data_IF_384647777736
#
_entry.id   IF_384647777736
#
_cell.length_a   1.000
_cell.length_b   1.000
_cell.length_c   1.000
_cell.angle_alpha   90.00
_cell.angle_beta   90.00
_cell.angle_gamma   90.00
#
_symmetry.space_group_name_H-M   'P 1'
#
loop_
_entity.id
_entity.type
_entity.pdbx_description
1 polymer ?
#
# COMPACT_ATOMS: atom_id res chain seq x y z
N UNK A 1 2.34 -24.07 18.74
CA UNK A 1 2.90 -23.17 17.91
C UNK A 1 1.93 -23.26 16.34
N UNK A 2 0.59 -23.82 16.97
CA UNK A 2 -0.10 -23.60 15.07
C UNK A 2 -1.26 -22.57 15.73
N UNK A 3 -1.22 -22.19 16.23
CA UNK A 3 -1.89 -20.90 17.45
C UNK A 3 -1.35 -19.81 16.51
N UNK A 4 0.22 -19.53 16.94
CA UNK A 4 0.21 -18.13 16.72
C UNK A 4 0.64 -18.69 14.86
N UNK A 5 0.93 -19.52 14.66
CA UNK A 5 0.97 -19.27 13.11
C UNK A 5 -0.35 -19.12 12.39
N UNK A 6 -1.48 -19.15 12.47
CA UNK A 6 -2.83 -18.88 12.35
C UNK A 6 -3.07 -17.08 12.84
N UNK A 7 -2.44 -17.07 14.02
CA UNK A 7 -2.38 -15.23 14.04
C UNK A 7 -1.33 -14.74 13.44
N UNK A 8 -0.38 -15.29 13.11
CA UNK A 8 0.72 -14.32 11.95
C UNK A 8 -0.04 -14.06 10.80
N UNK A 9 -0.44 -15.46 10.69
CA UNK A 9 -0.95 -15.67 9.12
C UNK A 9 -2.24 -14.18 8.84
N UNK A 10 -3.09 -14.20 10.27
CA UNK A 10 -4.31 -13.49 10.04
C UNK A 10 -3.33 -11.83 10.16
N UNK A 11 -2.41 -11.46 10.48
CA UNK A 11 -1.23 -10.63 11.23
C UNK A 11 -1.06 -9.97 9.62
N UNK A 12 -0.40 -10.94 8.84
CA UNK A 12 0.17 -10.61 7.27
C UNK A 12 -1.43 -10.00 6.42
N UNK A 13 -2.40 -10.55 6.44
CA UNK A 13 -3.36 -10.19 5.83
C UNK A 13 -4.07 -8.67 5.89
N UNK A 14 -3.71 -8.91 7.35
CA UNK A 14 -4.46 -6.77 7.74
C UNK A 14 -3.26 -5.80 7.64
N UNK A 15 -2.06 -6.52 7.63
CA UNK A 15 -1.22 -4.98 7.30
C UNK A 15 -0.77 -5.27 5.41
N UNK A 16 -0.79 -6.59 4.29
CA UNK A 16 -1.87 -6.58 3.21
C UNK A 16 -2.84 -5.43 2.62
N UNK A 17 -3.65 -5.24 3.72
CA UNK A 17 -4.47 -4.26 3.08
C UNK A 17 -4.61 -3.47 3.71
N UNK A 18 -4.02 -2.86 4.95
CA UNK A 18 -3.40 -1.41 4.95
C UNK A 18 -2.61 -1.17 4.33
N UNK A 19 -1.76 -1.79 4.14
CA UNK A 19 -0.92 -0.90 2.76
C UNK A 19 -1.74 -1.02 1.50
N UNK A 20 -2.33 -1.44 0.85
CA UNK A 20 -3.69 -1.81 -0.28
C UNK A 20 -4.80 0.04 0.16
N UNK A 21 -4.55 -0.14 1.41
CA UNK A 21 -5.49 1.28 1.46
C UNK A 21 -5.01 2.47 1.28
N UNK A 22 -3.41 2.21 1.58
CA UNK A 22 -2.28 3.44 1.52
C UNK A 22 -2.32 3.95 -0.07
N UNK A 23 -1.69 2.68 -0.54
CA UNK A 23 -1.45 2.56 -1.96
C UNK A 23 -2.62 3.11 -2.92
N UNK A 24 -4.18 2.96 -2.92
CA UNK A 24 -5.56 3.94 -3.41
C UNK A 24 -5.47 4.96 -3.22
N UNK A 25 -4.95 5.45 -1.65
CA UNK A 25 -4.80 7.00 -1.51
C UNK A 25 -3.98 7.56 -2.14
N UNK A 26 -2.91 6.88 -2.02
CA UNK A 26 -1.80 7.43 -2.70
C UNK A 26 -1.68 8.05 -4.26
N UNK A 27 -2.01 6.61 -5.08
CA UNK A 27 -2.89 6.69 -6.30
C UNK A 27 -4.39 8.20 -6.46
N UNK A 28 -5.19 8.08 -5.50
CA UNK A 28 -6.13 9.10 -6.08
C UNK A 28 -5.71 10.68 -5.77
N UNK A 29 -5.06 11.10 -4.37
CA UNK A 29 -3.97 12.18 -4.47
C UNK A 29 -3.23 12.09 -5.75
N UNK A 30 -1.99 11.60 -6.46
CA UNK A 30 -1.40 11.71 -7.29
C UNK A 30 -2.38 12.00 -8.74
N UNK A 31 -3.68 11.25 -8.74
CA UNK A 31 -4.36 11.59 -10.08
C UNK A 31 -5.03 12.86 -10.33
N UNK A 32 -5.61 13.34 -8.71
CA UNK A 32 -6.34 14.51 -8.50
C UNK A 32 -4.96 15.80 -8.74
N UNK A 33 -3.75 15.81 -8.19
CA UNK A 33 -2.87 16.27 -8.51
C UNK A 33 -2.56 16.64 -10.16
N UNK A 34 -2.81 15.29 -10.86
CA UNK A 34 -2.15 15.36 -12.26
C UNK A 34 -3.82 16.38 -12.91
N UNK A 35 -4.60 15.58 -12.60
CA UNK A 35 -5.98 16.61 -13.02
C UNK A 35 -5.66 18.15 -12.60
N UNK A 36 -5.34 18.62 -11.70
CA UNK A 36 -5.59 19.89 -11.42
C UNK A 36 -4.42 20.42 -11.88
N UNK A 37 -2.97 19.67 -12.34
CA UNK A 37 -2.37 20.68 -12.99
C UNK A 37 -2.75 20.48 -14.89
N UNK A 38 -3.25 19.78 -14.85
CA UNK A 38 -3.94 20.13 -16.47
C UNK A 38 -5.18 21.03 -16.39
N UNK A 39 -5.70 20.83 -15.59
CA UNK A 39 -7.14 22.18 -15.53
C UNK A 39 -5.75 23.46 -15.30
N UNK A 40 -4.97 23.46 -14.85
CA UNK A 40 -4.28 24.57 -14.94
C UNK A 40 -3.81 25.33 -16.02
N UNK A 41 -3.22 24.33 -16.96
CA UNK A 41 -2.31 24.22 -18.02
C UNK A 41 -3.26 24.87 -18.99
N UNK A 42 -4.79 24.07 -18.99
CA UNK A 42 -5.96 24.38 -20.06
C UNK A 42 -6.39 25.58 -19.67
N UNK A 43 -6.42 26.30 -18.64
CA UNK A 43 -7.23 27.75 -18.22
C UNK A 43 -5.86 28.37 -18.80
N UNK A 44 -4.49 28.57 -19.15
CA UNK A 44 -3.42 29.51 -19.36
C UNK A 44 -3.61 29.09 -20.92
N UNK A 45 -3.68 28.27 -21.85
CA UNK A 45 -3.76 28.06 -22.78
C UNK A 45 -5.07 28.55 -23.48
N UNK A 46 -6.02 28.58 -22.79
CA UNK A 46 -7.43 29.53 -22.99
C UNK A 46 -7.40 31.09 -22.66
N UNK A 47 -6.02 31.42 -21.31
CA UNK A 47 -6.03 32.82 -21.49
C UNK A 47 -5.30 33.73 -22.57
N UNK A 48 -4.27 32.67 -23.33
CA UNK A 48 -3.90 33.34 -24.24
C UNK A 48 -4.24 33.14 -25.95
N UNK A 49 -5.38 32.27 -25.83
CA UNK A 49 -6.42 31.91 -27.67
C UNK A 49 -7.23 33.30 -27.67
N UNK A 50 -6.99 33.33 -29.17
CA UNK A 50 -7.89 34.19 -30.07
C UNK A 50 -9.45 33.98 -29.92
N UNK A 51 -9.94 34.92 -29.01
CA UNK A 51 -11.36 35.22 -28.72
C UNK A 51 -11.68 34.85 -27.38
N UNK A 52 -10.61 34.56 -26.37
CA UNK A 52 -10.52 34.72 -24.77
C UNK A 52 -11.26 35.73 -24.47
N UNK A 53 -12.41 35.35 -23.45
CA UNK A 53 -12.53 36.79 -22.96
C UNK A 53 -11.81 37.28 -21.85
N UNK A 54 -10.09 36.55 -21.46
CA UNK A 54 -9.32 37.01 -20.75
C UNK A 54 -8.95 38.82 -20.56
N UNK A 55 -8.88 39.15 -21.70
CA UNK A 55 -8.95 40.92 -21.57
C UNK A 55 -10.17 41.59 -21.10
N UNK A 56 -10.97 40.73 -20.96
CA UNK A 56 -12.30 41.53 -20.12
C UNK A 56 -12.40 40.79 -18.74
N UNK A 57 -11.87 39.89 -18.72
CA UNK A 57 -11.84 39.01 -17.19
C UNK A 57 -10.40 38.45 -16.91
N UNK A 58 -9.49 39.39 -16.95
CA UNK A 58 -8.27 38.68 -16.35
C UNK A 58 -8.13 37.49 -14.89
N UNK A 59 -8.72 38.50 -14.04
CA UNK A 59 -8.60 38.51 -12.60
C UNK A 59 -9.44 37.19 -12.16
N UNK A 60 -10.76 36.72 -12.83
CA UNK A 60 -11.31 35.59 -13.04
C UNK A 60 -10.29 34.26 -13.51
N UNK A 61 -9.53 34.00 -14.53
CA UNK A 61 -8.25 33.35 -15.03
C UNK A 61 -7.27 33.04 -13.92
N UNK A 62 -6.60 34.30 -13.38
CA UNK A 62 -5.64 34.14 -12.11
C UNK A 62 -6.13 33.46 -11.09
N UNK A 63 -7.61 34.08 -10.85
CA UNK A 63 -7.47 33.05 -9.71
C UNK A 63 -8.30 31.52 -9.66
N UNK A 64 -8.34 31.03 -10.89
CA UNK A 64 -8.77 29.76 -11.21
C UNK A 64 -7.69 29.35 -11.62
N UNK A 65 -6.84 29.75 -11.94
CA UNK A 65 -5.46 29.29 -12.19
C UNK A 65 -4.71 29.01 -10.82
N UNK A 66 -4.62 30.18 -10.42
CA UNK A 66 -4.25 30.36 -8.69
C UNK A 66 -4.90 28.53 -7.96
N UNK A 67 -6.39 28.91 -8.04
CA UNK A 67 -7.04 27.37 -7.77
C UNK A 67 -6.47 26.35 -7.57
N UNK A 68 -6.23 26.22 -8.80
CA UNK A 68 -6.17 24.89 -9.40
C UNK A 68 -4.83 24.38 -9.25
N UNK A 69 -3.50 25.16 -9.06
CA UNK A 69 -2.16 24.79 -8.65
C UNK A 69 -2.29 24.84 -7.04
N UNK A 70 -2.55 25.64 -6.43
CA UNK A 70 -3.04 25.36 -5.24
C UNK A 70 -3.57 24.08 -4.70
N UNK A 71 -4.62 23.52 -5.71
CA UNK A 71 -5.08 22.01 -5.18
C UNK A 71 -3.80 20.77 -5.76
N UNK A 72 -3.15 21.47 -6.63
CA UNK A 72 -2.10 20.81 -7.15
C UNK A 72 -1.33 20.68 -5.97
N UNK A 73 -0.96 21.59 -5.42
CA UNK A 73 0.13 21.27 -4.66
C UNK A 73 -0.39 20.89 -3.14
N UNK A 74 -1.58 20.90 -2.94
CA UNK A 74 -1.98 20.65 -1.64
C UNK A 74 -2.16 18.59 -1.79
N UNK A 75 -2.62 18.70 -3.26
CA UNK A 75 -2.63 16.80 -3.31
C UNK A 75 -1.08 16.47 -3.79
N UNK A 76 -0.33 17.62 -4.17
CA UNK A 76 1.26 16.51 -4.31
C UNK A 76 2.02 16.29 -2.99
N UNK A 77 1.39 17.31 -2.03
CA UNK A 77 2.02 17.28 -0.19
C UNK A 77 1.12 16.19 0.18
N UNK A 78 -0.22 16.06 -0.20
CA UNK A 78 -1.04 14.89 0.54
C UNK A 78 -0.51 13.27 -0.20
N UNK A 79 -0.09 13.26 -1.65
CA UNK A 79 0.67 11.85 -2.18
C UNK A 79 1.94 12.09 -1.32
N UNK A 80 2.73 12.50 -0.79
CA UNK A 80 3.97 12.42 -0.33
C UNK A 80 3.90 11.92 1.32
N UNK A 81 2.98 12.59 2.00
CA UNK A 81 2.77 12.16 3.29
C UNK A 81 1.97 10.40 2.62
N UNK A 82 1.32 10.40 2.25
CA UNK A 82 0.98 8.88 2.12
C UNK A 82 1.90 7.68 1.38
N UNK A 83 2.91 8.43 0.89
CA UNK A 83 3.73 7.68 0.37
C UNK A 83 4.97 6.91 1.60
N UNK A 84 4.80 7.95 2.61
CA UNK A 84 5.06 7.61 3.76
C UNK A 84 4.65 6.54 4.22
N UNK A 85 3.49 6.40 4.65
CA UNK A 85 3.21 5.61 4.95
C UNK A 85 3.00 4.36 4.31
N UNK A 86 2.91 4.49 3.35
CA UNK A 86 2.87 3.00 2.40
C UNK A 86 4.21 2.61 2.50
N UNK A 87 5.54 3.45 2.23
CA UNK A 87 7.13 2.41 2.78
C UNK A 87 6.99 2.10 4.21
N UNK A 88 6.10 2.79 5.30
CA UNK A 88 5.98 2.09 6.52
C UNK A 88 5.18 0.79 6.46
N UNK A 89 3.94 1.04 6.18
CA UNK A 89 3.42 -0.22 6.16
C UNK A 89 3.82 -1.20 5.44
N UNK A 90 4.69 -0.99 4.01
CA UNK A 90 5.41 -1.89 3.45
C UNK A 90 6.25 -2.58 4.41
N UNK A 91 7.26 -1.88 5.08
CA UNK A 91 8.46 -2.47 6.56
C UNK A 91 7.29 -3.01 7.07
N UNK A 92 6.58 -3.01 8.07
CA UNK A 92 5.63 -3.57 8.89
C UNK A 92 5.27 -5.04 8.32
N UNK A 93 4.66 -5.13 7.19
CA UNK A 93 4.45 -5.97 6.42
C UNK A 93 5.54 -7.21 5.84
N UNK A 94 6.61 -6.96 5.72
CA UNK A 94 7.98 -7.67 5.48
C UNK A 94 8.22 -8.25 6.49
N UNK A 95 8.02 -7.41 7.79
CA UNK A 95 8.42 -8.03 9.12
C UNK A 95 7.80 -9.06 9.76
N UNK A 96 5.95 -9.05 9.79
CA UNK A 96 5.41 -9.97 9.59
C UNK A 96 5.42 -11.15 9.17
N UNK A 97 5.90 -11.01 7.63
CA UNK A 97 6.06 -12.03 6.40
C UNK A 97 6.81 -12.87 7.72
N UNK A 98 7.94 -12.57 7.43
CA UNK A 98 9.32 -13.20 7.89
C UNK A 98 9.15 -13.80 9.38
N UNK A 99 8.19 -13.27 10.07
CA UNK A 99 7.90 -13.63 11.46
C UNK A 99 7.13 -14.90 10.82
N UNK A 100 6.14 -14.85 10.10
CA UNK A 100 5.47 -15.56 10.02
C UNK A 100 5.91 -17.44 9.05
N UNK A 101 6.83 -16.92 7.97
CA UNK A 101 7.47 -17.53 7.34
C UNK A 101 8.78 -18.76 8.69
N UNK A 102 9.59 -18.15 9.40
CA UNK A 102 10.08 -18.37 10.26
C UNK A 102 9.36 -19.48 11.46
N UNK A 103 7.98 -18.96 11.63
CA UNK A 103 7.06 -20.26 13.03
C UNK A 103 6.75 -20.89 12.11
N UNK A 104 6.29 -20.79 10.12
CA UNK A 104 6.07 -21.81 9.74
C UNK A 104 6.37 -22.98 9.47
N UNK A 105 7.82 -22.72 9.61
CA UNK A 105 9.18 -23.38 9.02
C UNK A 105 9.62 -24.45 10.59
N UNK A 106 9.15 -23.72 11.58
CA UNK A 106 9.47 -24.25 12.80
C UNK A 106 8.12 -25.16 13.10
N UNK A 107 6.94 -25.26 12.91
CA UNK A 107 5.76 -26.26 13.00
C UNK A 107 6.55 -27.29 11.94
N UNK A 108 6.35 -26.80 10.54
CA UNK A 108 6.61 -27.82 9.88
C UNK A 108 7.36 -28.97 10.22
N UNK A 109 8.77 -28.18 10.85
CA UNK A 109 10.32 -29.35 11.07
C UNK A 109 9.79 -29.72 12.29
N UNK A 110 8.73 -29.68 13.18
CA UNK A 110 8.22 -30.50 14.35
C UNK A 110 7.05 -31.59 13.58
N UNK A 111 6.22 -31.31 12.87
CA UNK A 111 5.54 -31.69 12.27
C UNK A 111 6.26 -33.46 11.86
N UNK A 112 7.10 -32.76 11.04
CA UNK A 112 8.30 -33.94 10.16
C UNK A 112 8.95 -34.75 11.29
N UNK A 113 9.39 -34.29 12.48
CA UNK A 113 10.17 -34.50 13.78
C UNK A 113 9.02 -35.48 14.42
N UNK A 114 7.95 -35.31 14.63
CA UNK A 114 6.99 -36.24 14.88
C UNK A 114 6.88 -37.47 14.17
N UNK A 115 5.94 -37.79 13.07
CA UNK A 115 6.28 -38.26 12.14
C UNK A 115 6.90 -38.88 12.10
N UNK A 116 8.34 -38.72 12.20
CA UNK A 116 9.52 -39.88 12.17
C UNK A 116 9.53 -40.69 13.34
N UNK A 117 9.44 -40.18 15.01
CA UNK A 117 9.39 -40.80 15.95
C UNK A 117 7.91 -41.60 16.18
N UNK A 118 6.76 -41.26 15.59
CA UNK A 118 5.67 -42.16 15.18
C UNK A 118 5.94 -43.42 14.62
N UNK A 119 6.98 -43.52 13.66
CA UNK A 119 7.17 -44.89 12.48
C UNK A 119 8.31 -45.47 13.23
N UNK A 120 9.14 -44.88 14.07
CA UNK A 120 10.27 -45.65 15.00
C UNK A 120 9.30 -46.81 15.67
N UNK A 121 8.48 -45.51 16.41
CA UNK A 121 7.39 -46.31 17.80
C UNK A 121 7.05 -47.44 17.17
N UNK A 122 6.46 -47.19 15.95
CA UNK A 122 5.30 -48.55 15.31
C UNK A 122 6.09 -49.67 14.59
N UNK A 123 7.61 -49.14 14.17
CA UNK A 123 8.54 -50.57 14.00
C UNK A 123 9.39 -51.00 14.87
N UNK A 124 9.37 -50.42 15.76
CA UNK A 124 9.62 -50.74 17.58
C UNK A 124 8.68 -51.69 17.75
N UNK A 125 7.44 -51.32 17.85
CA UNK A 125 6.53 -52.07 18.67
C UNK A 125 5.72 -53.76 17.39
N UNK A 126 6.61 -53.18 16.21
CA UNK A 126 6.22 -54.48 15.47
C UNK A 126 7.50 -55.38 15.19
N UNK A 127 8.15 -55.06 15.98
CA UNK A 127 9.77 -56.00 15.99
C UNK A 127 9.68 -56.85 17.32
N UNK A 128 9.08 -56.28 18.25
CA UNK A 128 8.66 -57.13 19.59
C UNK A 128 7.50 -58.26 19.65
N UNK A 129 6.87 -58.59 18.11
CA UNK A 129 5.89 -59.61 18.19
C UNK A 129 6.22 -60.50 16.75
#
# INVERSE_FOLDING_TARGET
MSARKERLRKLVKVQEQLKALHETRHAGFVSEAVAAQNEAAELVERFDSEGSMSSMFPEIYHQRIGKALARQEENTQLARNEADKVATATARTNMVERAYRDVRRQVDRHIADRERLDLIERNATSDDK
#
